data_IF_242526914118
#
_entry.id   IF_242526914118
#
_cell.length_a   1.000
_cell.length_b   1.000
_cell.length_c   1.000
_cell.angle_alpha   90.00
_cell.angle_beta   90.00
_cell.angle_gamma   90.00
#
_symmetry.space_group_name_H-M   'P 1'
#
loop_
_entity.id
_entity.type
_entity.pdbx_description
1 polymer ?
#
# COMPACT_ATOMS: atom_id res chain seq x y z
N UNK A 1 -14.31 12.14 10.16
CA UNK A 1 -14.19 10.72 10.61
C UNK A 1 -13.13 10.02 9.79
N UNK A 2 -12.16 9.36 10.16
CA UNK A 2 -11.02 8.83 8.94
C UNK A 2 -11.62 8.05 8.03
N UNK A 3 -11.20 8.03 7.13
CA UNK A 3 -11.31 7.34 5.81
C UNK A 3 -10.38 6.10 5.99
N UNK A 4 -10.40 4.98 6.61
CA UNK A 4 -9.82 3.52 6.74
C UNK A 4 -9.65 2.67 5.77
N UNK A 5 -8.31 2.49 4.81
CA UNK A 5 -8.32 1.57 3.46
C UNK A 5 -8.15 0.21 4.36
N UNK A 6 -7.99 -0.07 5.17
CA UNK A 6 -7.51 -1.75 5.26
C UNK A 6 -7.74 -1.35 6.92
N UNK A 7 -8.08 -2.67 7.13
CA UNK A 7 -8.87 -3.23 9.15
C UNK A 7 -8.08 -4.56 9.21
N UNK A 8 -7.51 -4.63 10.26
CA UNK A 8 -7.26 -5.62 10.92
C UNK A 8 -7.98 -6.16 12.06
N UNK A 9 -8.31 -7.28 12.41
CA UNK A 9 -8.76 -7.76 13.75
C UNK A 9 -8.92 -9.23 13.39
N UNK A 10 -8.52 -9.62 14.67
CA UNK A 10 -8.33 -10.97 15.12
C UNK A 10 -7.81 -12.10 13.95
N UNK A 11 -6.54 -11.53 13.63
CA UNK A 11 -5.59 -11.91 12.41
C UNK A 11 -6.51 -11.87 11.27
N UNK A 12 -7.63 -11.41 10.85
CA UNK A 12 -8.65 -10.83 9.50
C UNK A 12 -7.62 -9.63 9.18
N UNK A 13 -7.58 -10.09 7.64
CA UNK A 13 -7.40 -8.81 7.14
C UNK A 13 -8.55 -8.50 6.04
N UNK A 14 -8.58 -7.38 6.43
CA UNK A 14 -9.77 -6.65 4.92
C UNK A 14 -10.08 -5.01 4.65
N UNK A 15 -9.82 -5.04 3.18
CA UNK A 15 -9.18 -3.81 2.67
C UNK A 15 -10.75 -3.26 2.03
N UNK A 16 -10.91 -1.65 1.76
CA UNK A 16 -12.06 -1.37 0.80
C UNK A 16 -11.75 -1.45 -0.45
N UNK A 17 -12.70 -2.04 -1.13
CA UNK A 17 -12.91 -2.04 -2.78
C UNK A 17 -13.00 -0.82 -3.00
N UNK A 18 -11.38 -0.14 -3.44
CA UNK A 18 -11.42 1.04 -4.24
C UNK A 18 -11.98 1.81 -5.31
N UNK A 19 -12.69 0.35 -6.02
CA UNK A 19 -13.04 0.79 -7.60
C UNK A 19 -14.64 1.02 -7.37
N UNK A 20 -15.12 0.92 -6.50
CA UNK A 20 -16.33 1.21 -6.04
C UNK A 20 -16.85 2.20 -5.31
N UNK A 21 -15.44 2.94 -4.78
CA UNK A 21 -15.79 4.54 -4.26
C UNK A 21 -15.96 5.92 -5.31
N UNK A 22 -16.70 6.59 -4.93
CA UNK A 22 -17.78 6.92 -3.83
C UNK A 22 -19.03 6.50 -3.61
N UNK A 23 -19.33 5.67 -4.35
CA UNK A 23 -20.46 5.14 -4.61
C UNK A 23 -21.02 4.00 -3.33
N UNK A 24 -20.12 2.64 -3.28
CA UNK A 24 -20.25 2.03 -2.94
C UNK A 24 -18.94 1.95 -1.50
N UNK A 25 -19.24 1.15 -0.45
CA UNK A 25 -18.29 0.87 0.36
C UNK A 25 -18.71 -0.79 0.80
N UNK A 26 -17.46 -1.44 -0.03
CA UNK A 26 -17.37 -2.37 0.11
C UNK A 26 -16.08 -3.30 0.83
N UNK A 27 -16.54 -4.25 1.73
CA UNK A 27 -15.36 -4.50 2.44
C UNK A 27 -14.64 -6.38 2.16
N UNK A 28 -13.72 -6.40 1.49
CA UNK A 28 -13.46 -7.51 0.88
C UNK A 28 -12.56 -8.20 1.59
N UNK A 29 -12.20 -9.56 2.30
CA UNK A 29 -11.34 -10.14 3.47
C UNK A 29 -10.04 -10.89 2.55
N UNK A 30 -9.13 -10.65 2.95
CA UNK A 30 -8.17 -11.37 2.53
C UNK A 30 -7.29 -11.95 3.32
N UNK A 31 -7.25 -13.42 2.73
CA UNK A 31 -7.00 -14.62 3.40
C UNK A 31 -5.61 -15.13 2.66
N UNK A 32 -5.29 -15.22 2.13
CA UNK A 32 -4.05 -15.46 1.17
C UNK A 32 -3.14 -14.91 0.41
N UNK A 33 -2.23 -14.83 0.35
CA UNK A 33 -1.37 -13.52 -0.75
C UNK A 33 -1.58 -13.35 -2.03
N UNK A 34 -2.35 -14.58 -2.69
CA UNK A 34 -2.60 -14.62 -3.92
C UNK A 34 -3.55 -13.36 -4.03
N UNK A 35 -4.59 -13.43 -3.13
CA UNK A 35 -5.74 -12.58 -3.05
C UNK A 35 -5.01 -11.54 -2.79
N UNK A 36 -4.32 -11.00 -1.71
CA UNK A 36 -3.41 -9.80 -1.52
C UNK A 36 -2.94 -9.48 -2.69
N UNK A 37 -2.24 -10.33 -3.48
CA UNK A 37 -1.56 -9.89 -5.24
C UNK A 37 -2.92 -9.55 -6.28
N UNK A 38 -4.32 -10.24 -6.65
CA UNK A 38 -5.21 -10.25 -6.85
C UNK A 38 -5.81 -8.64 -6.86
N UNK A 39 -5.66 -8.55 -5.35
CA UNK A 39 -6.08 -7.12 -4.54
C UNK A 39 -5.10 -5.83 -5.25
N UNK A 40 -4.12 -5.96 -4.99
CA UNK A 40 -3.23 -4.86 -5.86
C UNK A 40 -2.68 -4.86 -7.03
N UNK A 41 -3.09 -5.91 -7.86
CA UNK A 41 -3.02 -5.86 -9.48
C UNK A 41 -4.29 -5.44 -10.18
N UNK A 42 -5.17 -5.25 -9.56
CA UNK A 42 -6.66 -5.03 -10.06
C UNK A 42 -7.30 -3.71 -9.55
N UNK A 43 -5.99 -3.11 -8.79
CA UNK A 43 -6.47 -1.47 -7.94
C UNK A 43 -7.68 -1.72 -7.02
N UNK A 44 -7.92 -2.58 -6.60
CA UNK A 44 -8.71 -3.10 -5.57
C UNK A 44 -8.30 -2.14 -3.87
N UNK A 45 -7.17 -2.11 -3.98
CA UNK A 45 -5.88 -1.73 -3.03
C UNK A 45 -5.17 -0.58 -3.82
N UNK A 46 -4.83 0.47 -4.08
CA UNK A 46 -3.93 1.87 -4.19
C UNK A 46 -3.38 2.37 -3.49
N UNK A 47 -2.46 3.19 -3.90
CA UNK A 47 -1.67 3.86 -3.07
C UNK A 47 -0.16 3.03 -2.19
N UNK A 48 0.92 4.08 -2.60
CA UNK A 48 1.85 3.45 -2.13
C UNK A 48 1.90 2.57 -0.65
N UNK A 49 1.63 3.22 0.34
CA UNK A 49 1.75 2.97 1.47
C UNK A 49 0.51 1.95 1.98
N UNK A 50 -0.55 2.23 1.20
CA UNK A 50 -1.68 1.42 1.04
C UNK A 50 -1.09 -0.55 0.81
N UNK A 51 -0.58 -0.12 -0.25
CA UNK A 51 0.01 -1.52 -1.41
C UNK A 51 0.89 -2.34 -0.56
N UNK A 52 2.05 -1.72 0.36
CA UNK A 52 2.90 -2.21 0.92
C UNK A 52 2.73 -2.37 2.56
N UNK A 53 1.67 -2.02 3.05
CA UNK A 53 0.85 -2.42 4.57
C UNK A 53 0.04 -3.77 3.95
N UNK A 54 -0.59 -4.06 2.95
CA UNK A 54 -1.26 -4.97 2.85
C UNK A 54 -0.56 -6.16 2.30
N UNK A 55 0.23 -6.15 1.02
CA UNK A 55 1.49 -6.81 1.29
C UNK A 55 2.28 -7.66 2.59
N UNK A 56 2.40 -6.76 3.44
CA UNK A 56 3.33 -7.06 4.42
C UNK A 56 2.56 -8.03 5.52
N UNK A 57 0.92 -7.52 5.48
CA UNK A 57 0.18 -7.92 6.40
C UNK A 57 -0.11 -9.34 6.12
N UNK A 58 -0.67 -9.53 4.77
CA UNK A 58 -1.06 -10.86 4.60
C UNK A 58 0.55 -11.97 4.12
N UNK A 59 1.56 -11.25 4.07
CA UNK A 59 2.62 -12.56 3.85
C UNK A 59 2.93 -12.88 5.20
N UNK A 60 3.18 -11.91 6.98
CA UNK A 60 2.79 -12.25 7.89
C UNK A 60 2.10 -13.30 8.46
N UNK A 61 0.99 -13.08 7.88
CA UNK A 61 -0.57 -13.87 8.14
C UNK A 61 -0.38 -15.00 7.64
N UNK A 62 0.38 -15.10 6.07
CA UNK A 62 0.65 -16.83 5.51
C UNK A 62 1.31 -17.07 6.32
N UNK A 63 2.60 -16.56 7.07
CA UNK A 63 4.27 -17.51 7.87
C UNK A 63 3.71 -17.52 8.81
N UNK A 64 2.84 -16.84 9.59
CA UNK A 64 2.42 -17.55 11.08
C UNK A 64 1.03 -18.55 11.02
N UNK A 65 0.53 -18.27 9.99
CA UNK A 65 -0.12 -19.77 9.56
C UNK A 65 0.49 -21.30 9.58
N UNK A 66 1.72 -20.85 8.37
CA UNK A 66 2.25 -22.33 8.13
C UNK A 66 3.15 -22.47 9.62
N UNK A 67 3.90 -21.78 10.14
CA UNK A 67 4.50 -22.19 11.43
C UNK A 67 3.49 -22.35 12.83
N UNK A 68 2.49 -22.53 12.75
CA UNK A 68 1.08 -23.19 13.28
C UNK A 68 0.97 -24.07 13.09
N UNK A 69 1.29 -24.50 11.46
CA UNK A 69 0.56 -26.27 11.00
C UNK A 69 2.20 -27.41 11.27
N UNK A 70 3.29 -26.97 11.40
CA UNK A 70 4.67 -27.02 11.69
C UNK A 70 4.89 -27.49 12.92
N UNK A 71 5.25 -28.74 13.13
CA UNK A 71 5.44 -28.84 14.63
C UNK A 71 7.13 -28.81 14.48
N UNK A 72 7.64 -28.93 13.55
CA UNK A 72 9.38 -28.04 13.27
C UNK A 72 8.86 -26.63 12.93
N UNK A 73 9.66 -25.58 13.67
CA UNK A 73 9.44 -23.85 13.06
C UNK A 73 11.21 -24.13 12.54
N UNK A 74 11.44 -23.74 11.66
CA UNK A 74 12.83 -23.76 10.33
C UNK A 74 13.89 -22.62 11.46
N UNK A 75 14.67 -23.50 11.82
CA UNK A 75 16.08 -22.67 12.41
C UNK A 75 16.42 -21.48 12.41
N UNK A 76 16.02 -20.92 11.22
CA UNK A 76 16.11 -19.43 10.47
C UNK A 76 15.09 -18.81 10.81
N UNK A 77 14.31 -19.00 11.55
CA UNK A 77 12.66 -18.49 12.66
C UNK A 77 13.08 -18.42 13.52
N UNK A 78 14.35 -18.95 14.53
CA UNK A 78 14.41 -19.01 15.56
C UNK A 78 14.75 -17.86 16.23
N UNK A 79 15.28 -16.87 15.67
CA UNK A 79 15.73 -15.49 16.04
C UNK A 79 15.97 -14.30 15.17
N UNK A 80 16.05 -13.04 15.23
CA UNK A 80 16.39 -12.17 14.08
C UNK A 80 17.53 -12.41 13.45
N UNK A 81 18.89 -12.74 14.36
CA UNK A 81 19.85 -13.15 13.81
C UNK A 81 19.95 -14.13 12.83
N UNK A 82 19.25 -15.58 13.15
CA UNK A 82 19.06 -16.89 12.99
C UNK A 82 18.30 -16.51 11.24
N UNK A 83 17.79 -15.32 11.02
CA UNK A 83 16.64 -15.22 9.86
C UNK A 83 17.53 -14.17 8.77
N UNK A 84 18.45 -13.32 9.96
CA UNK A 84 19.63 -12.58 9.01
C UNK A 84 20.23 -13.28 8.09
N UNK A 85 20.87 -14.29 8.54
CA UNK A 85 21.70 -15.17 7.76
C UNK A 85 21.08 -16.22 6.52
N UNK A 86 19.90 -15.97 6.42
CA UNK A 86 19.35 -16.80 5.74
C UNK A 86 18.44 -15.89 4.92
N UNK A 87 18.73 -14.50 4.62
CA UNK A 87 18.51 -12.95 4.29
C UNK A 87 19.17 -13.43 2.99
N UNK A 88 18.55 -13.16 1.19
CA UNK A 88 19.65 -12.96 0.45
C UNK A 88 19.17 -11.04 0.11
N UNK A 89 20.06 -10.96 -0.18
CA UNK A 89 20.44 -9.27 -0.63
C UNK A 89 20.39 -9.42 -2.50
N UNK A 90 19.13 -9.26 -3.09
CA UNK A 90 19.40 -9.51 -4.33
C UNK A 90 19.39 -7.95 -5.21
N UNK A 91 20.42 -7.47 -5.86
CA UNK A 91 20.71 -6.76 -6.46
C UNK A 91 19.15 -6.18 -7.59
N UNK A 92 18.19 -5.59 -7.21
CA UNK A 92 17.33 -5.23 -8.01
C UNK A 92 17.04 -4.61 -9.19
N UNK A 93 18.54 -3.64 -8.95
CA UNK A 93 19.02 -3.02 -10.76
C UNK A 93 20.28 -3.40 -11.19
N UNK A 94 19.97 -3.22 -11.94
CA UNK A 94 21.82 -4.21 -12.84
C UNK A 94 22.66 -3.42 -12.97
N UNK A 95 23.60 -4.11 -12.53
CA UNK A 95 25.03 -3.12 -12.36
C UNK A 95 25.66 -2.50 -13.87
N UNK A 96 25.69 -1.24 -13.32
CA UNK A 96 25.85 -0.30 -14.26
C UNK A 96 25.04 0.82 -14.02
N UNK A 97 23.87 0.54 -13.84
CA UNK A 97 22.48 1.63 -13.89
C UNK A 97 22.87 2.86 -13.29
N UNK A 98 22.71 3.63 -13.93
CA UNK A 98 22.71 5.27 -13.49
C UNK A 98 21.35 5.97 -13.50
N UNK A 99 21.16 6.06 -12.07
CA UNK A 99 20.01 6.72 -11.48
C UNK A 99 19.17 7.90 -12.23
N UNK A 100 20.30 8.90 -13.31
CA UNK A 100 19.82 9.88 -13.98
C UNK A 100 19.16 8.84 -15.13
N UNK A 101 17.67 9.67 -14.86
CA UNK A 101 17.01 9.73 -15.77
C UNK A 101 15.90 8.34 -15.57
N UNK A 102 16.26 7.42 -14.56
CA UNK A 102 15.20 7.09 -14.07
C UNK A 102 13.86 7.63 -13.60
N UNK A 103 12.92 7.43 -13.98
CA UNK A 103 11.51 7.32 -12.94
C UNK A 103 10.85 6.79 -12.85
N UNK A 104 10.42 6.53 -12.06
CA UNK A 104 9.31 5.41 -10.93
C UNK A 104 7.99 6.18 -11.32
N UNK A 105 7.32 6.18 -12.19
CA UNK A 105 5.91 6.59 -11.88
C UNK A 105 4.99 5.86 -11.20
N UNK A 106 5.12 5.11 -10.60
CA UNK A 106 4.06 3.74 -9.52
C UNK A 106 4.04 5.02 -8.66
N UNK A 107 5.02 5.85 -7.74
CA UNK A 107 4.59 6.38 -6.53
C UNK A 107 5.19 7.72 -6.46
N UNK A 108 4.53 8.56 -7.25
CA UNK A 108 4.36 10.03 -7.55
C UNK A 108 3.71 10.76 -6.90
N UNK A 109 4.11 11.40 -5.71
CA UNK A 109 3.64 12.27 -5.33
C UNK A 109 3.48 13.58 -6.02
N UNK A 110 2.81 13.54 -6.05
CA UNK A 110 2.98 14.96 -7.44
C UNK A 110 3.41 16.30 -6.71
N UNK A 111 4.17 16.77 -7.27
CA UNK A 111 4.72 18.06 -6.47
C UNK A 111 4.04 18.97 -6.38
N UNK A 112 3.72 20.17 -5.31
CA UNK A 112 2.17 20.56 -5.01
C UNK A 112 2.11 21.63 -6.38
N UNK A 113 3.17 22.07 -6.85
CA UNK A 113 3.12 23.26 -7.95
C UNK A 113 2.35 22.43 -9.62
N UNK A 114 2.60 21.61 -9.14
CA UNK A 114 1.93 20.70 -10.50
C UNK A 114 0.38 20.42 -10.49
N UNK A 115 -0.27 20.10 -9.28
CA UNK A 115 -1.69 19.86 -8.86
C UNK A 115 -2.55 21.70 -9.16
N UNK A 116 -3.83 21.09 -10.04
CA UNK A 116 -4.03 21.95 -10.66
C UNK A 116 -5.83 22.28 -9.79
N UNK A 117 -5.84 21.30 -9.14
CA UNK A 117 -7.42 21.68 -8.68
C UNK A 117 -7.21 19.94 -7.40
N UNK A 118 -8.03 20.29 -6.22
CA UNK A 118 -8.54 19.31 -5.78
C UNK A 118 -10.23 19.29 -5.60
N UNK A 119 -10.72 18.09 -5.92
CA UNK A 119 -11.98 17.71 -5.81
C UNK A 119 -12.13 16.98 -4.77
N UNK A 120 -13.29 17.36 -4.36
CA UNK A 120 -13.76 16.63 -3.12
C UNK A 120 -15.50 16.38 -3.06
N UNK A 121 -16.12 15.62 -2.34
CA UNK A 121 -17.39 16.16 -2.63
C UNK A 121 -18.58 16.80 -2.07
N UNK A 122 -17.69 18.05 -1.94
CA UNK A 122 -18.62 19.40 -1.56
C UNK A 122 -18.05 19.76 -2.56
N UNK A 123 -17.24 19.91 -3.74
CA UNK A 123 -17.04 20.70 -4.63
C UNK A 123 -15.62 20.64 -5.31
N UNK A 124 -14.86 21.98 -5.54
CA UNK A 124 -13.83 21.80 -6.74
C UNK A 124 -12.97 23.27 -5.80
N UNK A 125 -12.22 23.24 -5.16
CA UNK A 125 -10.98 24.01 -4.66
C UNK A 125 -10.20 24.36 -5.75
N UNK A 126 -9.54 25.42 -6.28
CA UNK A 126 -8.69 25.76 -7.30
C UNK A 126 -7.49 26.67 -6.51
N UNK A 127 -6.72 27.15 -6.92
CA UNK A 127 -5.82 28.13 -6.52
C UNK A 127 -5.85 29.20 -7.82
N UNK A 128 -5.09 30.54 -7.18
CA UNK A 128 -5.56 31.43 -7.67
C UNK A 128 -3.78 31.72 -8.35
N UNK A 129 -3.78 32.35 -9.69
CA UNK A 129 -2.71 32.64 -10.55
C UNK A 129 -1.69 32.62 -9.64
N UNK A 130 -0.61 31.81 -9.68
CA UNK A 130 0.77 31.97 -8.91
C UNK A 130 0.79 31.81 -7.51
N UNK A 131 -0.71 30.66 -6.70
CA UNK A 131 -0.04 30.28 -5.69
C UNK A 131 0.16 28.92 -5.76
N UNK A 132 0.86 28.85 -4.36
CA UNK A 132 1.06 26.97 -4.23
C UNK A 132 0.44 26.42 -3.05
N UNK A 133 -0.61 27.46 -2.02
CA UNK A 133 -1.27 26.32 -1.56
C UNK A 133 -3.41 26.94 -1.74
N UNK A 134 -4.14 25.82 -1.33
CA UNK A 134 -5.44 26.02 -1.96
C UNK A 134 -5.68 26.16 -0.47
N UNK A 135 -7.30 26.81 -0.88
CA UNK A 135 -7.97 27.50 0.30
C UNK A 135 -9.24 26.20 -0.03
N UNK A 136 -8.80 25.33 1.19
CA UNK A 136 -9.82 24.04 1.50
C UNK A 136 -11.33 24.71 1.86
N UNK A 137 -11.56 26.12 2.36
CA UNK A 137 -12.88 26.29 3.74
C UNK A 137 -14.30 26.37 3.00
N UNK A 138 -13.77 25.93 1.77
CA UNK A 138 -15.18 25.79 0.88
C UNK A 138 -15.48 24.37 0.64
N UNK A 139 -14.40 23.60 0.54
CA UNK A 139 -14.55 21.80 0.25
C UNK A 139 -14.02 21.20 1.15
N UNK A 140 -14.15 21.51 2.19
CA UNK A 140 -14.03 20.83 3.07
C UNK A 140 -14.51 20.49 4.42
#
# INVERSE_FOLDING_TARGET
MALTSIRTSDGKIEIIDQLLLPHTIEWIQISTVEQAHDAIKTMRIRGAPAIASLAALSFAANLEAELNKSSDSPASLASPDALMSHQAVVMVTPEGFKPEGVYNPSFDVTPADLISAIVTEKGVATRGKGQLVFDLSGVV
#
